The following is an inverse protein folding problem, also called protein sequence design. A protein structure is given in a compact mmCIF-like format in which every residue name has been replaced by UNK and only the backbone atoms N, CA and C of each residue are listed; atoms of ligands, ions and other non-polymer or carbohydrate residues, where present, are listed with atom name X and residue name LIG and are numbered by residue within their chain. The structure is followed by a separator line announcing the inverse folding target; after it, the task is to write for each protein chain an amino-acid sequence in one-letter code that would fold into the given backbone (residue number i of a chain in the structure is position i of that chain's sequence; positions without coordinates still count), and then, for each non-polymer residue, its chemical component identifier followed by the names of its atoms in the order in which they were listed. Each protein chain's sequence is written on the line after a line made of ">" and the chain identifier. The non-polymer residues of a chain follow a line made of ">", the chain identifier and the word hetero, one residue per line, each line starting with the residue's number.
data_IF_350244136293
#
_entry.id   IF_350244136293
#
_cell.length_a   1.000
_cell.length_b   1.000
_cell.length_c   1.000
_cell.angle_alpha   90.00
_cell.angle_beta   90.00
_cell.angle_gamma   90.00
#
_symmetry.space_group_name_H-M   'P 1'
#
loop_
_entity.id
_entity.type
_entity.pdbx_description
1 polymer ?
#
# COMPACT_ATOMS: atom_id res chain seq x y z
N UNK A 1 7.39 8.72 4.27
CA UNK A 1 6.89 6.94 4.35
C UNK A 1 6.23 6.39 3.19
N UNK A 2 6.81 6.69 1.73
CA UNK A 2 6.61 6.42 0.24
C UNK A 2 7.23 5.46 -0.43
N UNK A 3 8.31 5.10 0.19
CA UNK A 3 8.99 4.00 -0.46
C UNK A 3 9.59 2.47 1.08
N UNK A 4 8.63 1.61 0.25
CA UNK A 4 7.64 0.39 1.10
C UNK A 4 8.56 0.32 2.75
N UNK A 5 8.25 -0.86 3.48
CA UNK A 5 9.17 -1.30 4.61
C UNK A 5 10.02 -1.14 4.36
N UNK A 6 11.15 -0.29 4.45
CA UNK A 6 12.46 -0.69 4.35
C UNK A 6 13.17 -1.80 4.59
N UNK A 7 12.46 -2.21 5.74
CA UNK A 7 13.26 -3.37 6.88
C UNK A 7 12.35 -4.07 7.44
N UNK A 8 11.81 -5.61 6.63
CA UNK A 8 11.13 -6.56 7.39
C UNK A 8 11.70 -6.73 9.26
N UNK A 9 10.51 -7.02 9.59
CA UNK A 9 11.25 -7.02 11.07
C UNK A 9 10.28 -8.23 11.59
N UNK A 10 11.06 -8.78 11.91
CA UNK A 10 10.49 -10.05 13.34
C UNK A 10 10.26 -9.87 14.62
N UNK A 11 9.38 -10.48 15.14
CA UNK A 11 8.74 -9.89 16.54
C UNK A 11 8.66 -11.79 16.92
N UNK A 12 9.28 -12.08 18.24
CA UNK A 12 8.96 -13.56 18.58
C UNK A 12 7.57 -13.99 19.67
N UNK A 13 6.70 -12.97 19.21
CA UNK A 13 5.58 -13.25 19.79
C UNK A 13 4.12 -12.25 18.80
N UNK A 14 3.34 -13.25 17.89
CA UNK A 14 2.92 -12.73 17.29
C UNK A 14 1.40 -12.70 17.66
N UNK A 15 0.37 -12.29 17.47
CA UNK A 15 -1.02 -12.62 17.76
C UNK A 15 -1.88 -12.14 16.08
N UNK A 16 -1.96 -13.06 15.27
CA UNK A 16 -2.98 -12.70 14.25
C UNK A 16 -3.86 -12.38 14.01
N UNK A 17 -4.81 -11.10 13.61
CA UNK A 17 -6.17 -10.46 13.96
C UNK A 17 -5.95 -10.35 12.24
N UNK A 18 -7.39 -10.91 11.71
CA UNK A 18 -7.93 -10.21 10.70
C UNK A 18 -9.63 -10.41 10.65
N UNK A 19 -9.80 -10.12 12.18
CA UNK A 19 -11.30 -9.38 12.70
C UNK A 19 -11.56 -7.49 12.77
N UNK A 20 -10.09 -7.03 12.26
CA UNK A 20 -10.12 -5.86 12.33
C UNK A 20 -9.76 -5.43 11.33
N UNK A 21 -10.65 -4.02 10.72
CA UNK A 21 -10.85 -3.37 9.63
C UNK A 21 -9.24 -2.19 9.86
N UNK A 22 -8.96 -1.34 9.25
CA UNK A 22 -8.13 -0.32 9.41
C UNK A 22 -8.62 0.34 9.51
N UNK A 23 -8.62 0.67 10.57
CA UNK A 23 -9.52 2.16 11.00
C UNK A 23 -9.99 2.40 12.08
N UNK A 24 -10.64 3.14 13.29
CA UNK A 24 -11.08 3.58 14.53
C UNK A 24 -11.50 2.66 15.73
N UNK A 25 -10.66 2.11 16.18
CA UNK A 25 -10.94 1.57 17.61
C UNK A 25 -9.41 2.57 18.75
N UNK A 26 -9.96 2.03 19.87
CA UNK A 26 -9.15 3.09 20.98
C UNK A 26 -7.87 2.64 21.19
N UNK A 27 -6.89 2.05 19.82
CA UNK A 27 -6.19 1.53 20.31
C UNK A 27 -5.73 1.73 18.45
N UNK A 28 -4.55 2.52 18.12
CA UNK A 28 -4.22 3.33 17.32
C UNK A 28 -2.80 2.26 16.76
N UNK A 29 -2.91 1.49 15.47
CA UNK A 29 -1.78 1.80 14.59
C UNK A 29 -2.03 1.49 13.36
N UNK A 30 -1.27 2.43 12.42
CA UNK A 30 -1.85 2.74 11.29
C UNK A 30 -1.45 1.17 10.10
N UNK A 31 -1.39 1.28 8.75
CA UNK A 31 -0.93 0.85 7.59
C UNK A 31 0.05 0.52 8.08
N UNK A 32 0.80 -0.87 8.07
CA UNK A 32 2.13 -2.07 8.44
C UNK A 32 1.92 -2.03 9.91
N UNK A 33 1.63 -3.30 10.20
CA UNK A 33 1.37 -4.17 11.59
C UNK A 33 2.12 -3.66 12.77
N UNK A 34 0.58 -2.86 13.09
CA UNK A 34 0.50 -1.97 14.62
C UNK A 34 1.35 -3.73 15.47
N UNK A 35 3.34 -3.68 15.31
CA UNK A 35 3.87 -4.07 16.46
C UNK A 35 3.55 -2.80 17.64
N UNK A 36 2.87 -2.82 18.13
CA UNK A 36 2.73 -2.82 19.72
C UNK A 36 1.74 -2.47 20.49
N UNK A 37 1.89 -3.28 21.91
CA UNK A 37 0.64 -2.70 23.14
C UNK A 37 -0.33 -3.59 22.90
N UNK A 38 -0.65 -4.44 23.62
CA UNK A 38 -1.09 -4.55 25.29
C UNK A 38 0.08 -5.00 26.11
N UNK A 39 0.23 -4.59 27.53
CA UNK A 39 0.61 -4.98 28.30
C UNK A 39 0.17 -6.25 28.50
N UNK A 40 0.97 -7.75 27.93
CA UNK A 40 0.53 -9.01 28.86
C UNK A 40 0.73 -8.56 30.26
N UNK A 41 -0.17 -8.77 30.93
CA UNK A 41 0.18 -8.44 32.97
C UNK A 41 0.83 -10.00 33.05
N UNK A 42 2.09 -9.84 32.75
CA UNK A 42 2.82 -11.43 32.99
C UNK A 42 4.10 -10.53 33.21
N UNK A 43 5.05 -10.42 34.44
CA UNK A 43 5.98 -9.99 34.72
C UNK A 43 7.12 -10.61 33.54
N UNK A 44 8.13 -10.25 32.97
CA UNK A 44 9.23 -10.71 32.99
C UNK A 44 9.62 -10.75 31.47
N UNK A 45 8.56 -11.34 30.50
CA UNK A 45 9.29 -11.48 29.20
C UNK A 45 9.69 -10.63 28.46
N UNK A 46 10.79 -10.46 27.62
CA UNK A 46 11.47 -9.21 26.74
C UNK A 46 10.58 -9.83 25.98
N UNK A 47 10.44 -8.66 25.07
CA UNK A 47 10.13 -8.47 23.74
C UNK A 47 11.14 -8.14 22.65
N UNK A 48 11.77 -8.81 21.73
CA UNK A 48 12.91 -9.47 20.72
C UNK A 48 12.25 -8.89 19.23
N UNK A 49 12.83 -7.55 19.00
CA UNK A 49 12.99 -7.79 17.62
C UNK A 49 13.61 -7.30 17.34
N UNK A 50 13.73 -8.17 15.92
CA UNK A 50 15.04 -8.26 14.77
C UNK A 50 14.18 -7.81 13.54
N UNK A 51 15.44 -7.67 12.70
CA UNK A 51 15.72 -7.46 11.28
C UNK A 51 15.27 -8.59 10.67
N UNK A 52 14.62 -8.90 9.57
CA UNK A 52 14.19 -10.22 8.69
C UNK A 52 15.82 -9.40 7.40
N UNK A 53 16.69 -10.15 6.79
CA UNK A 53 17.68 -10.19 6.26
C UNK A 53 16.83 -10.76 4.86
N UNK A 54 15.96 -10.22 4.29
CA UNK A 54 15.69 -10.32 2.97
C UNK A 54 16.52 -10.10 1.52
N UNK A 55 16.16 -11.26 0.80
CA UNK A 55 17.16 -11.34 -0.31
C UNK A 55 15.80 -11.01 -1.84
N UNK A 56 14.71 -10.75 -1.57
CA UNK A 56 14.03 -11.15 -2.44
C UNK A 56 13.09 -9.84 -1.44
N UNK A 57 12.29 -8.79 -1.97
CA UNK A 57 11.27 -8.07 -1.31
C UNK A 57 9.79 -7.99 -2.58
N UNK A 58 8.81 -8.07 -2.07
CA UNK A 58 7.40 -8.00 -2.72
C UNK A 58 6.04 -7.16 -2.35
N UNK A 59 5.79 -6.67 -3.16
CA UNK A 59 4.61 -6.29 -2.94
C UNK A 59 3.46 -6.72 -3.78
N UNK A 60 1.92 -7.11 -3.52
CA UNK A 60 1.45 -7.69 -4.19
C UNK A 60 -0.06 -6.62 -4.43
N UNK A 61 -1.02 -6.88 -4.67
CA UNK A 61 -2.26 -6.39 -4.21
C UNK A 61 -3.23 -8.07 -5.73
N UNK A 62 -4.37 -7.95 -4.95
CA UNK A 62 -5.28 -8.32 -5.31
C UNK A 62 -6.54 -8.49 -4.85
N UNK A 63 -8.03 -8.70 -6.40
CA UNK A 63 -9.30 -8.52 -5.52
C UNK A 63 -9.46 -10.04 -4.59
N UNK A 64 -9.05 -11.24 -4.93
CA UNK A 64 -9.74 -11.90 -4.07
C UNK A 64 -7.91 -12.68 -3.15
N UNK A 65 -8.19 -12.45 -2.17
CA UNK A 65 -7.30 -13.15 -1.06
C UNK A 65 -6.69 -14.67 -1.26
N UNK A 66 -5.93 -15.30 -1.73
CA UNK A 66 -5.30 -16.65 -1.57
C UNK A 66 -5.82 -17.10 0.06
N UNK A 67 -6.07 -18.56 -0.24
CA UNK A 67 -6.34 -19.27 0.70
C UNK A 67 -4.87 -19.09 2.16
N UNK A 68 -3.86 -19.42 1.27
CA UNK A 68 -2.84 -19.06 1.84
C UNK A 68 -1.50 -18.26 1.56
N UNK A 69 -0.57 -17.76 2.46
CA UNK A 69 0.53 -16.95 1.53
C UNK A 69 1.51 -17.18 2.29
N UNK A 70 2.49 -18.04 1.25
CA UNK A 70 3.60 -18.64 1.97
C UNK A 70 4.61 -17.77 1.53
N UNK A 71 4.96 -17.12 2.94
CA UNK A 71 6.42 -16.79 3.16
C UNK A 71 6.80 -16.57 4.38
N UNK A 72 8.21 -16.71 4.65
CA UNK A 72 8.83 -16.56 5.95
C UNK A 72 8.54 -15.03 6.86
N UNK A 73 7.83 -14.35 5.25
CA UNK A 73 7.82 -12.73 5.91
C UNK A 73 6.64 -12.21 5.20
N UNK A 74 5.45 -11.75 6.10
CA UNK A 74 4.26 -11.27 5.00
C UNK A 74 3.68 -10.38 5.87
N UNK A 75 3.06 -9.70 5.69
CA UNK A 75 1.71 -9.12 5.81
C UNK A 75 0.53 -8.59 4.58
N UNK A 76 -0.54 -8.67 5.12
CA UNK A 76 -1.86 -8.09 4.48
C UNK A 76 -2.50 -7.40 4.96
N UNK A 77 -3.43 -6.63 4.29
CA UNK A 77 -4.15 -5.50 4.49
C UNK A 77 -5.26 -5.24 3.49
N UNK A 78 -6.47 -4.70 3.99
CA UNK A 78 -8.43 -4.82 3.33
C UNK A 78 -7.82 -3.41 2.22
N UNK A 79 -8.14 -3.61 1.17
CA UNK A 79 -8.36 -2.14 0.15
C UNK A 79 -9.18 -2.08 -0.59
N UNK A 80 -9.88 -1.07 -1.16
CA UNK A 80 -10.94 -0.59 -1.98
C UNK A 80 -10.15 -1.51 -3.13
N UNK A 81 -11.14 -2.30 -3.53
CA UNK A 81 -11.44 -3.38 -4.69
C UNK A 81 -10.40 -4.63 -4.36
N UNK A 82 -10.49 -4.69 -3.08
CA UNK A 82 -9.51 -5.66 -2.57
C UNK A 82 -8.41 -6.42 -1.61
N UNK A 83 -7.35 -6.65 -1.45
CA UNK A 83 -6.13 -6.89 -0.88
C UNK A 83 -4.77 -6.32 -1.19
N UNK A 84 -4.25 -6.05 -0.38
CA UNK A 84 -2.57 -5.63 -0.74
C UNK A 84 -2.16 -6.06 0.40
N UNK A 85 -0.63 -7.00 -0.15
CA UNK A 85 0.24 -7.96 0.53
C UNK A 85 1.61 -7.48 0.38
N UNK A 86 2.25 -7.26 1.12
CA UNK A 86 3.87 -7.13 1.41
C UNK A 86 4.71 -8.33 1.91
N UNK A 87 5.27 -9.07 1.21
CA UNK A 87 6.20 -10.16 1.73
C UNK A 87 7.64 -10.18 1.24
N UNK A 88 8.45 -10.94 2.31
CA UNK A 88 10.07 -10.96 1.53
C UNK A 88 9.96 -12.50 2.25
N UNK A 89 11.11 -12.64 1.21
CA UNK A 89 12.24 -13.84 1.14
C UNK A 89 13.88 -13.57 1.39
N UNK A 90 14.19 -14.79 2.51
CA UNK A 90 15.49 -14.42 3.34
C UNK A 90 16.42 -14.81 1.92
N UNK A 91 15.99 -15.35 1.03
CA UNK A 91 16.86 -15.89 -0.20
C UNK A 91 16.17 -15.63 -1.50
N UNK A 92 17.14 -15.43 -2.70
CA UNK A 92 16.73 -15.25 -4.09
C UNK A 92 15.03 -16.55 -4.31
N UNK A 93 13.82 -16.08 -4.50
CA UNK A 93 13.09 -17.33 -4.69
C UNK A 93 12.94 -17.29 -6.73
N UNK A 94 12.92 -18.41 -7.12
CA UNK A 94 12.02 -18.37 -8.37
C UNK A 94 10.71 -17.47 -8.25
N UNK A 95 10.76 -17.32 -9.39
CA UNK A 95 9.43 -16.28 -9.09
C UNK A 95 8.33 -16.70 -10.20
N UNK A 96 8.28 -18.02 -10.32
CA UNK A 96 7.09 -18.81 -10.96
C UNK A 96 6.45 -19.59 -9.47
N UNK A 97 7.18 -19.77 -8.78
CA UNK A 97 7.20 -20.60 -7.33
C UNK A 97 6.73 -19.47 -6.46
N UNK A 98 7.29 -17.95 -6.21
CA UNK A 98 6.67 -16.83 -5.35
C UNK A 98 5.48 -16.57 -6.10
N UNK A 99 5.00 -16.39 -7.12
CA UNK A 99 3.55 -15.79 -7.69
C UNK A 99 3.07 -17.09 -7.49
N UNK A 100 2.71 -18.11 -7.23
CA UNK A 100 1.80 -19.52 -6.38
C UNK A 100 1.56 -19.44 -5.73
N UNK A 101 2.97 -19.17 -4.53
CA UNK A 101 2.84 -19.15 -3.19
C UNK A 101 2.38 -17.74 -2.21
N UNK A 102 2.29 -16.98 -3.21
CA UNK A 102 1.93 -15.90 -2.76
C UNK A 102 0.12 -15.44 -3.37
N UNK A 103 0.11 -15.50 -4.78
CA UNK A 103 -1.19 -15.15 -4.93
C UNK A 103 -1.67 -16.16 -5.69
N UNK A 104 -1.54 -17.68 -5.42
CA UNK A 104 -1.75 -18.48 -6.04
C UNK A 104 -2.08 -18.87 -7.27
N UNK A 105 -1.60 -17.71 -8.41
CA UNK A 105 -1.29 -17.67 -9.82
C UNK A 105 -0.47 -18.33 -10.62
N UNK A 106 -0.93 -18.72 -11.19
CA UNK A 106 0.77 -19.09 -12.66
C UNK A 106 1.05 -17.61 -13.55
N UNK A 107 2.75 -17.80 -13.23
CA UNK A 107 3.43 -16.78 -14.23
C UNK A 107 3.12 -17.06 -15.53
N UNK A 108 2.66 -18.01 -16.22
CA UNK A 108 2.66 -17.63 -17.54
C UNK A 108 0.99 -17.38 -17.79
N UNK A 109 0.11 -17.42 -17.10
CA UNK A 109 -1.09 -16.70 -17.36
C UNK A 109 -1.11 -15.42 -17.17
N UNK A 110 0.18 -14.29 -16.63
CA UNK A 110 0.12 -13.31 -16.91
C UNK A 110 -0.19 -12.47 -18.10
N UNK A 111 -1.38 -11.93 -17.95
CA UNK A 111 -1.78 -10.90 -19.20
C UNK A 111 -0.40 -9.80 -19.85
N UNK A 112 0.18 -9.41 -18.77
CA UNK A 112 1.31 -8.13 -18.54
C UNK A 112 2.78 -8.67 -18.07
N UNK A 113 3.76 -8.98 -18.33
CA UNK A 113 5.33 -9.24 -17.87
C UNK A 113 5.80 -8.20 -17.75
N UNK A 114 7.00 -7.42 -17.12
CA UNK A 114 8.43 -6.99 -16.99
C UNK A 114 9.22 -7.66 -16.22
N UNK A 115 10.57 -7.91 -17.01
CA UNK A 115 11.44 -8.93 -16.07
C UNK A 115 12.83 -8.22 -17.18
N UNK A 116 13.63 -7.72 -16.02
CA UNK A 116 14.96 -6.98 -15.67
C UNK A 116 15.54 -7.99 -14.69
N UNK A 117 16.66 -8.52 -15.81
CA UNK A 117 17.43 -9.64 -14.85
C UNK A 117 18.91 -8.64 -14.48
N UNK A 118 19.01 -7.83 -15.14
CA UNK A 118 20.01 -6.67 -14.47
C UNK A 118 19.46 -6.57 -13.23
N UNK A 119 18.51 -5.73 -12.44
CA UNK A 119 18.35 -5.17 -11.55
C UNK A 119 17.64 -5.99 -10.60
N UNK A 120 17.33 -7.08 -11.69
CA UNK A 120 16.43 -8.50 -10.59
C UNK A 120 14.76 -7.81 -10.56
N UNK A 121 14.56 -6.99 -10.99
CA UNK A 121 12.91 -6.20 -10.60
C UNK A 121 12.21 -7.23 -11.79
N UNK A 122 11.32 -7.84 -11.35
CA UNK A 122 9.84 -8.56 -11.99
C UNK A 122 8.62 -7.49 -11.28
N UNK A 123 7.67 -7.95 -12.80
CA UNK A 123 6.37 -7.31 -12.45
C UNK A 123 5.32 -8.01 -13.33
N UNK A 124 4.06 -8.44 -12.45
CA UNK A 124 3.52 -8.98 -13.13
C UNK A 124 1.95 -9.19 -12.91
N UNK A 125 1.32 -8.92 -14.12
CA UNK A 125 -0.48 -8.20 -14.10
C UNK A 125 -1.28 -9.28 -14.31
N UNK A 126 -2.42 -9.43 -14.24
CA UNK A 126 -3.35 -10.49 -14.09
C UNK A 126 -4.34 -9.58 -14.73
N UNK A 127 -5.59 -10.17 -15.23
CA UNK A 127 -6.94 -8.98 -15.83
C UNK A 127 -7.76 -10.38 -15.74
N UNK A 128 -9.02 -9.88 -15.20
CA UNK A 128 -10.07 -11.46 -15.58
C UNK A 128 -10.25 -11.80 -16.25
N UNK A 129 -10.29 -13.25 -16.78
CA UNK A 129 -10.60 -13.54 -18.42
C UNK A 129 -12.01 -12.93 -19.12
N UNK A 130 -13.13 -13.13 -17.95
CA UNK A 130 -14.67 -12.92 -18.74
C UNK A 130 -14.37 -11.39 -18.74
N UNK A 131 -13.70 -10.44 -18.01
CA UNK A 131 -13.77 -9.04 -18.01
C UNK A 131 -11.93 -8.73 -17.99
N UNK A 132 -12.05 -8.37 -19.15
CA UNK A 132 -10.34 -8.47 -19.53
C UNK A 132 -9.99 -6.82 -18.97
N UNK A 133 -10.97 -5.48 -18.99
CA UNK A 133 -10.71 -4.61 -18.43
C UNK A 133 -10.44 -4.40 -16.94
N UNK A 134 -10.68 -5.69 -16.19
CA UNK A 134 -10.79 -5.57 -14.66
C UNK A 134 -9.69 -6.04 -14.51
N UNK A 135 -8.13 -5.48 -13.19
CA UNK A 135 -7.15 -6.06 -13.04
C UNK A 135 -8.23 -7.51 -11.85
N UNK A 136 -7.28 -8.12 -12.31
CA UNK A 136 -7.42 -9.41 -10.71
C UNK A 136 -6.03 -8.92 -10.00
N UNK A 137 -5.47 -8.64 -10.23
CA UNK A 137 -3.60 -8.97 -9.33
C UNK A 137 -2.62 -8.14 -10.17
N UNK A 138 -1.58 -7.53 -9.35
CA UNK A 138 -0.38 -7.26 -9.84
C UNK A 138 0.84 -7.50 -8.27
N UNK A 139 1.88 -8.10 -8.86
CA UNK A 139 3.15 -8.32 -8.11
C UNK A 139 4.04 -7.37 -8.77
N UNK A 140 4.95 -7.05 -7.86
CA UNK A 140 5.93 -6.30 -7.95
C UNK A 140 7.06 -7.12 -6.85
N UNK A 141 7.96 -7.43 -7.41
CA UNK A 141 9.52 -8.64 -6.80
C UNK A 141 10.81 -7.59 -7.17
N UNK A 142 11.75 -7.28 -6.00
CA UNK A 142 13.13 -6.99 -6.14
C UNK A 142 14.15 -7.29 -5.10
N UNK A 143 15.22 -6.98 -5.90
CA UNK A 143 16.07 -7.36 -5.01
C UNK A 143 16.21 -6.94 -3.40
N UNK A 144 16.03 -5.23 -3.47
CA UNK A 144 15.78 -4.16 -2.53
C UNK A 144 14.47 -3.87 -1.92
N UNK A 145 13.59 -3.03 -1.14
CA UNK A 145 12.55 -3.09 -0.75
C UNK A 145 11.97 -2.17 -2.28
N UNK A 146 10.89 -2.26 -2.43
CA UNK A 146 10.24 -2.66 -4.01
C UNK A 146 9.61 -0.81 -3.83
N UNK A 147 9.99 -0.20 -5.01
CA UNK A 147 10.00 0.97 -5.29
C UNK A 147 8.70 1.35 -6.09
N UNK A 148 7.51 0.84 -5.21
CA UNK A 148 6.13 0.84 -5.80
C UNK A 148 4.91 1.72 -5.36
N UNK A 149 4.66 2.88 -5.45
CA UNK A 149 3.20 3.85 -5.17
C UNK A 149 2.63 3.08 -4.61
N UNK A 150 1.99 2.63 -3.13
CA UNK A 150 1.19 1.51 -2.49
C UNK A 150 -0.33 2.03 -3.02
N UNK A 151 -0.40 3.38 -2.67
CA UNK A 151 -1.35 4.50 -3.04
C UNK A 151 -2.23 4.07 -4.60
N UNK A 152 -0.88 4.16 -5.54
CA UNK A 152 -1.27 4.16 -6.84
C UNK A 152 -1.48 2.80 -7.54
N UNK A 153 -0.93 1.73 -6.56
CA UNK A 153 -0.84 0.27 -7.02
C UNK A 153 -2.56 -0.03 -6.89
N UNK A 154 -3.13 0.20 -5.16
CA UNK A 154 -4.43 -0.20 -4.77
C UNK A 154 -5.25 0.61 -5.53
N UNK A 155 -5.45 1.78 -6.38
CA UNK A 155 -5.90 2.24 -7.14
C UNK A 155 -6.53 1.49 -8.64
N UNK A 156 -5.31 0.89 -8.71
CA UNK A 156 -5.23 -0.44 -10.26
C UNK A 156 -6.21 -1.15 -10.09
N UNK A 157 -6.60 -1.54 -8.90
CA UNK A 157 -7.86 -2.60 -8.65
C UNK A 157 -9.07 -1.84 -9.16
N UNK A 158 -9.11 -0.44 -8.82
CA UNK A 158 -10.60 0.26 -8.85
C UNK A 158 -11.11 0.93 -10.55
N UNK A 159 -9.26 0.72 -10.91
CA UNK A 159 -9.40 1.45 -12.40
C UNK A 159 -10.20 0.72 -13.03
N UNK A 160 -11.11 0.67 -14.31
CA UNK A 160 -11.49 0.04 -15.45
C UNK A 160 -10.14 0.32 -16.29
N UNK A 161 -9.54 -0.66 -16.97
CA UNK A 161 -8.49 -0.81 -17.93
C UNK A 161 -9.05 -0.97 -19.45
N UNK A 162 -9.87 0.30 -19.98
CA UNK A 162 -10.71 -0.15 -21.37
C UNK A 162 -9.09 -0.18 -22.49
N UNK A 163 -8.24 0.56 -22.24
CA UNK A 163 -6.91 0.64 -23.61
C UNK A 163 -5.94 -0.35 -22.88
N UNK A 164 -5.69 -1.33 -24.02
CA UNK A 164 -4.90 -2.11 -23.76
C UNK A 164 -3.36 -1.63 -23.50
N UNK A 165 -2.73 -0.30 -24.62
CA UNK A 165 -2.13 0.12 -24.39
C UNK A 165 -1.84 1.08 -22.77
N UNK A 166 -3.00 1.58 -22.67
CA UNK A 166 -2.83 2.27 -21.24
C UNK A 166 -2.19 1.14 -19.88
N UNK A 167 -2.58 -0.08 -20.49
CA UNK A 167 -2.33 -1.32 -19.05
C UNK A 167 -0.72 -1.23 -19.30
N UNK A 168 0.06 -1.21 -20.02
CA UNK A 168 1.25 -1.41 -20.48
C UNK A 168 2.20 -0.22 -19.11
N UNK A 169 1.59 1.16 -19.21
CA UNK A 169 1.76 1.72 -18.15
C UNK A 169 1.79 1.32 -16.69
N UNK A 170 1.42 0.33 -16.37
CA UNK A 170 1.43 -0.67 -15.22
C UNK A 170 2.65 -1.29 -14.90
N UNK A 171 3.40 -1.14 -15.78
CA UNK A 171 5.03 -1.54 -15.67
C UNK A 171 5.28 -0.65 -15.27
N UNK A 172 5.34 0.94 -15.27
CA UNK A 172 6.19 1.54 -14.88
C UNK A 172 5.65 2.32 -13.10
N UNK A 173 5.33 0.95 -12.24
CA UNK A 173 5.36 1.31 -10.88
C UNK A 173 5.18 2.51 -10.10
N UNK A 174 4.48 3.53 -11.19
CA UNK A 174 4.25 5.03 -10.81
C UNK A 174 2.93 5.55 -11.60
N UNK A 175 2.43 6.46 -11.28
CA UNK A 175 1.19 6.94 -11.80
C UNK A 175 2.47 7.73 -13.58
N UNK A 176 1.35 7.93 -14.49
CA UNK A 176 2.37 8.97 -15.42
C UNK A 176 1.91 10.34 -15.25
N UNK A 177 2.79 11.28 -16.27
CA UNK A 177 2.85 12.39 -15.05
C UNK A 177 1.09 13.32 -15.06
N UNK A 178 0.46 13.01 -16.02
CA UNK A 178 -0.76 13.45 -15.91
C UNK A 178 -2.33 12.84 -14.62
N UNK A 179 -1.58 11.80 -13.52
CA UNK A 179 -2.35 12.00 -12.43
C UNK A 179 -1.47 12.77 -11.63
N UNK A 180 -2.73 13.69 -11.22
CA UNK A 180 -1.99 14.49 -9.97
C UNK A 180 -0.95 13.83 -8.67
N UNK A 181 0.52 13.98 -8.45
CA UNK A 181 0.91 13.32 -7.36
C UNK A 181 0.03 13.88 -5.64
N UNK A 182 -0.58 13.27 -5.61
CA UNK A 182 -1.51 13.10 -4.18
C UNK A 182 -0.13 13.43 -2.92
N UNK A 183 0.70 13.33 -2.98
CA UNK A 183 2.08 13.80 -2.36
C UNK A 183 1.54 12.80 -0.77
N UNK A 184 2.20 13.05 0.60
CA UNK A 184 2.07 12.17 1.29
C UNK A 184 0.47 11.56 2.04
N UNK A 185 0.32 10.34 1.87
CA UNK A 185 -1.38 10.34 2.26
C UNK A 185 -1.51 10.83 3.97
N UNK A 186 -2.40 12.05 4.01
CA UNK A 186 -2.61 12.54 5.27
C UNK A 186 -3.92 11.99 5.72
N UNK A 187 -5.33 11.61 4.80
CA UNK A 187 -6.24 10.61 5.29
C UNK A 187 -6.29 9.46 4.52
N UNK A 188 -5.89 8.61 5.85
CA UNK A 188 -5.99 7.30 5.11
C UNK A 188 -7.77 6.07 5.29
N UNK A 189 -8.38 7.14 5.76
CA UNK A 189 -10.01 6.75 5.54
C UNK A 189 -10.54 6.78 3.81
N UNK A 190 -9.95 7.77 3.40
CA UNK A 190 -10.46 8.35 2.16
C UNK A 190 -9.30 8.76 1.00
N UNK A 191 -7.98 8.07 1.69
CA UNK A 191 -6.57 8.12 0.73
C UNK A 191 -6.46 9.57 0.17
N UNK A 192 -6.51 10.56 0.93
CA UNK A 192 -6.72 11.94 0.42
C UNK A 192 -4.87 12.26 0.60
N UNK A 193 -4.24 12.77 -0.05
CA UNK A 193 -3.10 13.32 -0.10
C UNK A 193 -2.78 14.56 0.33
N UNK A 194 -1.42 15.27 0.92
CA UNK A 194 -1.03 16.23 1.19
C UNK A 194 -1.18 17.51 0.25
N UNK A 195 -0.84 17.25 -0.94
CA UNK A 195 -0.61 17.84 -2.22
C UNK A 195 -2.41 18.25 -2.48
N UNK A 196 -3.44 17.10 -2.59
CA UNK A 196 -4.57 17.26 -2.72
C UNK A 196 -5.65 18.30 -1.74
N UNK A 197 -4.74 18.45 -0.65
CA UNK A 197 -5.24 18.96 0.48
C UNK A 197 -4.58 20.68 -0.06
N UNK A 198 -3.32 20.62 -0.34
CA UNK A 198 -2.91 21.85 -0.79
C UNK A 198 -3.41 22.61 -1.68
N UNK A 199 -3.95 21.67 -2.70
CA UNK A 199 -4.37 22.45 -4.09
C UNK A 199 -5.93 22.89 -3.41
N UNK A 200 -6.93 21.99 -2.79
CA UNK A 200 -7.84 22.63 -2.26
C UNK A 200 -8.09 23.75 -1.32
N UNK A 201 -7.02 23.63 -0.25
CA UNK A 201 -6.74 24.66 0.10
C UNK A 201 -6.23 26.12 -0.99
N UNK A 202 -5.55 25.82 -1.80
CA UNK A 202 -5.64 27.00 -3.04
C UNK A 202 -7.04 27.37 -3.53
N UNK A 203 -7.53 26.89 -3.31
CA UNK A 203 -8.65 26.47 -4.18
C UNK A 203 -10.06 27.43 -2.82
N UNK A 204 -9.15 28.16 -1.95
CA UNK A 204 -9.91 28.79 -0.39
C UNK A 204 -10.80 28.09 0.30
N UNK A 205 -10.55 26.45 0.00
CA UNK A 205 -10.79 25.95 1.64
C UNK A 205 -10.27 25.96 2.60
N UNK A 206 -10.08 26.85 3.16
CA UNK A 206 -9.49 27.39 4.65
C UNK A 206 -9.54 26.89 5.69
N UNK A 207 -10.72 25.82 5.66
CA UNK A 207 -11.01 25.34 6.86
C UNK A 207 -10.70 23.66 6.99
N UNK A 208 -11.09 22.98 8.02
CA UNK A 208 -10.61 21.49 8.72
C UNK A 208 -12.17 21.01 7.53
N UNK A 209 -13.09 21.98 8.05
CA UNK A 209 -14.94 21.14 7.53
C UNK A 209 -14.72 21.32 5.94
N UNK A 210 -14.44 22.45 5.63
CA UNK A 210 -14.21 23.13 4.34
C UNK A 210 -13.62 21.58 3.20
N UNK A 211 -12.10 21.71 3.54
CA UNK A 211 -11.20 20.18 3.33
C UNK A 211 -12.08 19.32 3.49
N UNK A 212 -12.95 19.16 4.20
CA UNK A 212 -13.89 17.64 4.76
C UNK A 212 -15.34 17.92 3.96
N UNK A 213 -15.33 19.05 3.41
CA UNK A 213 -16.68 18.54 2.40
C UNK A 213 -16.42 18.37 0.90
N UNK A 214 -14.90 19.19 0.67
CA UNK A 214 -14.65 19.13 -0.08
C UNK A 214 -14.01 17.63 -0.90
N UNK A 215 -13.13 17.32 -0.15
CA UNK A 215 -12.10 15.82 0.12
C UNK A 215 -12.34 14.76 0.90
N UNK A 216 -13.96 15.14 1.86
CA UNK A 216 -13.96 13.88 2.36
C UNK A 216 -13.16 13.95 4.02
N UNK A 217 -11.76 14.21 3.62
CA UNK A 217 -10.62 13.94 4.53
C UNK A 217 -10.96 14.84 6.11
N UNK A 218 -11.20 14.08 7.11
CA UNK A 218 -11.32 13.80 8.16
C UNK A 218 -12.76 13.76 8.68
N UNK A 219 -13.39 13.79 8.13
CA UNK A 219 -15.04 13.07 8.70
C UNK A 219 -15.21 11.78 8.83
N UNK A 220 -14.53 10.73 8.59
CA UNK A 220 -14.91 9.59 9.15
C UNK A 220 -14.35 9.25 10.48
N UNK A 221 -12.66 9.06 10.72
CA UNK A 221 -11.89 8.41 12.01
C UNK A 221 -11.64 10.25 12.68
N UNK A 222 -11.29 10.76 12.01
CA UNK A 222 -11.08 12.66 11.77
C UNK A 222 -9.55 12.16 12.52
N UNK A 223 -8.82 11.57 12.57
CA UNK A 223 -7.29 11.54 13.22
C UNK A 223 -6.16 12.07 12.31
N UNK A 224 -6.62 13.04 10.96
CA UNK A 224 -6.31 13.56 10.14
C UNK A 224 -6.35 15.14 10.30
N UNK A 225 -7.44 15.24 10.92
CA UNK A 225 -7.65 16.88 11.49
C UNK A 225 -6.45 17.90 11.96
N UNK A 226 -5.42 16.96 12.61
CA UNK A 226 -4.31 18.00 13.04
C UNK A 226 -4.03 18.27 12.19
N UNK A 227 -3.25 17.02 11.21
CA UNK A 227 -2.12 17.32 10.03
C UNK A 227 -2.91 18.20 8.66
N UNK A 228 -3.90 18.02 8.53
CA UNK A 228 -5.07 18.93 7.97
C UNK A 228 -4.57 20.54 8.05
N UNK A 229 -4.95 20.60 9.51
CA UNK A 229 -5.00 22.11 10.04
C UNK A 229 -3.14 22.71 9.43
N UNK A 230 -2.23 22.22 10.24
CA UNK A 230 -1.25 22.20 9.84
C UNK A 230 -0.47 22.72 8.34
N UNK A 231 -1.39 22.24 7.44
CA UNK A 231 -1.30 22.16 5.99
C UNK A 231 -1.77 23.36 5.59
N UNK A 232 -3.22 23.76 6.05
CA UNK A 232 -3.95 24.94 6.18
C UNK A 232 -3.09 26.03 6.24
N UNK A 233 -2.19 25.98 7.73
CA UNK A 233 -1.60 26.95 7.78
C UNK A 233 -0.44 27.47 7.16
N UNK A 234 0.57 26.03 6.87
CA UNK A 234 1.38 26.66 6.17
C UNK A 234 1.21 27.17 4.36
N UNK A 235 0.24 26.64 4.07
CA UNK A 235 -0.12 27.49 2.72
C UNK A 235 -0.57 28.43 3.04
N UNK A 236 -1.18 28.71 4.57
CA UNK A 236 -1.48 30.63 4.44
C UNK A 236 -0.65 31.41 4.55
N UNK A 237 0.26 30.79 5.12
CA UNK A 237 1.38 31.76 5.42
C UNK A 237 2.13 32.27 3.95
N UNK A 238 2.09 31.31 3.55
CA UNK A 238 3.16 30.93 2.16
C UNK A 238 2.53 32.05 1.06
N UNK A 239 0.99 32.36 1.43
CA UNK A 239 0.46 33.61 0.57
C UNK A 239 -0.17 34.24 1.10
N UNK A 240 0.59 34.87 2.51
CA UNK A 240 0.80 36.36 2.93
C UNK A 240 1.68 37.12 2.64
N UNK A 241 2.80 36.17 2.36
CA UNK A 241 4.44 36.98 1.87
C UNK A 241 4.80 37.22 0.29
#
# INVERSE_FOLDING_TARGET
>A
EDLGIHLPMICDRYELRDDVMPGAGRYRGGIGVVKAQRRSAIEGTQMVIRPFEAKTYGFAICRELPKEINAPYWAKAKCIGGWRIEFAFAKKQDTSNLITNILGLKKDDANISFEDETSGIERFVWFNKEQAHQMEAAIFVAPTPVEVSRSWAVDLLSTRHEDPQERFRIIASRPSQDVPDKGAIVCSCFFVGANEIADAVKAGNISVQAIGKCLNAGTNCGSCKSEISQIISENQAIAAE
#
